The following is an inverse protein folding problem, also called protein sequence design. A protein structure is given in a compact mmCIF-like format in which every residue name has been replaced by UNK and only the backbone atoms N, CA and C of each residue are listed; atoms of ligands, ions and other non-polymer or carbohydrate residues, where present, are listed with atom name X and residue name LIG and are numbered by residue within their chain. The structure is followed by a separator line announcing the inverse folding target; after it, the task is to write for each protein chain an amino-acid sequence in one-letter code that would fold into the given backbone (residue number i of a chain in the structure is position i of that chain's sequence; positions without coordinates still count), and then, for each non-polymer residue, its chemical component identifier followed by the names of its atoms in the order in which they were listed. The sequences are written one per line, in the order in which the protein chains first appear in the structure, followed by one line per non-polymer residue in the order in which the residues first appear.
data_IF_883363787313
#
_entry.id   IF_883363787313
#
_cell.length_a   1.000
_cell.length_b   1.000
_cell.length_c   1.000
_cell.angle_alpha   90.00
_cell.angle_beta   90.00
_cell.angle_gamma   90.00
#
_symmetry.space_group_name_H-M   'P 1'
#
loop_
_entity.id
_entity.type
_entity.pdbx_description
1 polymer ?
#
# COMPACT_ATOMS: atom_id res chain seq x y z
N UNK A 1 9.67 28.33 11.21
CA UNK A 1 8.70 27.54 11.25
C UNK A 1 9.72 26.02 11.49
N UNK A 2 9.30 24.93 12.06
CA UNK A 2 9.81 23.92 12.96
C UNK A 2 9.79 22.65 11.79
N UNK A 3 10.32 22.01 11.01
CA UNK A 3 10.21 20.68 10.04
C UNK A 3 9.22 19.88 10.90
N UNK A 4 8.90 19.32 10.79
CA UNK A 4 7.90 18.39 11.47
C UNK A 4 9.25 16.98 11.50
N UNK A 5 9.70 16.55 12.41
CA UNK A 5 10.63 15.44 12.33
C UNK A 5 9.99 14.52 11.78
N UNK A 6 10.13 14.19 10.74
CA UNK A 6 9.83 13.15 9.96
C UNK A 6 10.46 11.66 10.28
N UNK A 7 10.20 10.96 11.50
CA UNK A 7 11.02 9.65 11.72
C UNK A 7 11.06 8.95 10.28
N UNK A 8 12.00 8.74 9.69
CA UNK A 8 12.60 8.16 8.85
C UNK A 8 12.34 6.42 9.10
N UNK A 9 11.39 5.66 7.99
CA UNK A 9 11.05 4.49 8.93
C UNK A 9 12.54 3.32 8.49
N UNK A 10 13.13 2.95 9.64
CA UNK A 10 14.75 1.72 9.06
C UNK A 10 13.94 0.82 9.02
N UNK A 11 14.32 0.29 7.34
CA UNK A 11 14.31 -1.22 6.92
C UNK A 11 15.38 -1.70 7.60
N UNK A 12 15.47 -3.14 7.79
CA UNK A 12 16.29 -3.84 7.90
C UNK A 12 16.09 -5.11 6.88
N UNK A 13 17.25 -5.67 6.49
CA UNK A 13 17.55 -6.47 5.76
C UNK A 13 16.29 -8.26 6.29
N UNK A 14 16.03 -8.19 7.38
CA UNK A 14 15.40 -9.29 7.11
C UNK A 14 13.69 -8.54 7.82
N UNK A 15 13.37 -7.59 7.33
CA UNK A 15 12.17 -6.71 7.67
C UNK A 15 10.61 -7.29 7.26
N UNK A 16 10.16 -6.23 7.02
CA UNK A 16 8.31 -6.72 7.14
C UNK A 16 8.80 -7.00 5.35
N UNK A 17 7.62 -7.87 4.90
CA UNK A 17 7.96 -8.52 3.43
C UNK A 17 8.80 -9.90 3.39
N UNK A 18 9.43 -10.40 3.85
CA UNK A 18 10.21 -11.24 4.46
C UNK A 18 9.56 -12.25 5.32
N UNK A 19 8.61 -12.06 5.80
CA UNK A 19 7.99 -12.49 7.10
C UNK A 19 6.68 -13.33 6.21
N UNK A 20 5.92 -14.11 6.96
CA UNK A 20 5.13 -14.92 6.51
C UNK A 20 3.95 -14.45 6.16
N UNK A 21 3.63 -13.45 7.04
CA UNK A 21 2.36 -12.22 6.83
C UNK A 21 2.92 -11.58 5.32
N UNK A 22 4.17 -11.02 5.22
CA UNK A 22 4.38 -10.54 3.92
C UNK A 22 4.46 -11.01 2.58
N UNK A 23 4.72 -12.28 2.65
CA UNK A 23 4.65 -13.12 1.49
C UNK A 23 3.28 -13.58 0.98
N UNK A 24 2.34 -13.68 1.94
CA UNK A 24 0.94 -13.63 1.98
C UNK A 24 0.22 -12.61 1.17
N UNK A 25 0.51 -11.32 1.38
CA UNK A 25 0.16 -10.22 1.21
C UNK A 25 0.46 -10.07 -0.50
N UNK A 26 2.25 -10.57 -0.32
CA UNK A 26 2.60 -10.20 -1.89
C UNK A 26 2.01 -11.11 -2.44
N UNK A 27 1.97 -12.44 -2.78
CA UNK A 27 0.97 -13.37 -3.48
C UNK A 27 -0.01 -13.00 -3.69
N UNK A 28 -1.27 -12.85 -2.51
CA UNK A 28 -2.54 -11.76 -2.96
C UNK A 28 -2.06 -10.54 -3.88
N UNK A 29 -1.44 -9.84 -3.94
CA UNK A 29 -1.15 -8.37 -4.66
C UNK A 29 -0.97 -9.24 -6.20
N UNK A 30 0.38 -10.00 -6.45
CA UNK A 30 0.07 -10.89 -7.39
C UNK A 30 -0.77 -11.52 -8.50
N UNK A 31 -1.32 -12.18 -7.42
CA UNK A 31 -2.31 -12.68 -8.19
C UNK A 31 -3.43 -11.36 -8.80
N UNK A 32 -4.02 -10.95 -7.80
CA UNK A 32 -4.94 -9.89 -8.50
C UNK A 32 -3.99 -8.72 -9.59
N UNK A 33 -3.38 -8.05 -9.62
CA UNK A 33 -2.24 -8.27 -10.99
C UNK A 33 -2.47 -8.82 -11.86
N UNK A 34 -1.93 -10.19 -12.24
CA UNK A 34 -2.42 -11.56 -13.23
C UNK A 34 -3.61 -11.10 -13.60
N UNK A 35 -4.48 -10.88 -13.07
CA UNK A 35 -6.17 -10.57 -13.40
C UNK A 35 -6.59 -9.50 -14.06
N UNK A 36 -5.67 -8.10 -14.06
CA UNK A 36 -5.79 -7.21 -14.68
C UNK A 36 -5.29 -6.91 -16.34
N UNK A 37 -6.34 -6.66 -17.16
CA UNK A 37 -6.29 -6.20 -18.33
C UNK A 37 -5.21 -5.41 -18.71
N UNK A 38 -4.87 -5.44 -20.04
CA UNK A 38 -3.89 -3.85 -20.25
C UNK A 38 -3.19 -3.37 -19.40
N UNK A 39 -2.45 -4.39 -18.02
CA UNK A 39 -1.38 -3.63 -17.72
C UNK A 39 0.30 -4.42 -17.87
N UNK A 40 0.63 -3.00 -17.99
CA UNK A 40 2.21 -3.47 -18.78
C UNK A 40 2.94 -2.70 -17.83
N UNK A 41 2.97 -1.46 -17.24
CA UNK A 41 3.45 -0.35 -16.36
C UNK A 41 3.23 -0.16 -14.97
N UNK A 42 3.62 -0.25 -13.91
CA UNK A 42 3.30 -0.52 -12.31
C UNK A 42 4.13 0.39 -11.50
N UNK A 43 3.18 1.26 -10.71
CA UNK A 43 3.96 2.70 -9.85
C UNK A 43 3.43 1.61 -8.80
N UNK A 44 4.90 1.41 -7.89
CA UNK A 44 4.28 0.98 -6.22
C UNK A 44 4.89 1.83 -5.08
N UNK A 45 3.53 2.32 -5.07
CA UNK A 45 3.90 3.59 -3.68
C UNK A 45 3.78 3.59 -2.48
N UNK A 46 5.41 3.45 -1.74
CA UNK A 46 5.32 2.97 -0.70
C UNK A 46 5.72 1.34 -1.13
N UNK A 47 6.73 0.94 -1.77
CA UNK A 47 7.46 -0.11 -2.02
C UNK A 47 8.37 -0.68 -0.97
N UNK A 48 8.72 0.41 0.01
CA UNK A 48 9.45 -0.32 1.50
C UNK A 48 10.61 -0.96 0.72
N UNK A 49 10.92 -2.01 1.11
CA UNK A 49 12.14 -3.10 0.54
C UNK A 49 12.04 -3.68 -1.39
N UNK A 50 10.93 -3.30 -1.60
CA UNK A 50 10.93 -3.96 -2.92
C UNK A 50 10.41 -5.05 -3.30
N UNK A 51 9.92 -5.67 -2.23
CA UNK A 51 9.61 -7.26 -2.70
C UNK A 51 7.97 -7.28 -3.50
N UNK A 52 7.02 -6.40 -3.06
CA UNK A 52 6.13 -6.99 -4.43
C UNK A 52 6.65 -6.57 -5.47
N UNK A 53 7.56 -5.13 -6.06
CA UNK A 53 8.02 -4.44 -7.08
C UNK A 53 8.84 -5.63 -7.90
N UNK A 54 9.62 -6.46 -6.92
CA UNK A 54 10.24 -7.68 -7.46
C UNK A 54 10.01 -8.54 -7.98
N UNK A 55 9.05 -9.27 -7.52
CA UNK A 55 7.82 -9.89 -7.76
C UNK A 55 6.97 -9.85 -8.75
N UNK A 56 7.01 -8.36 -9.40
CA UNK A 56 5.88 -7.78 -10.64
C UNK A 56 6.99 -8.20 -11.53
N UNK A 57 8.31 -7.50 -11.60
CA UNK A 57 9.04 -7.72 -12.01
C UNK A 57 9.35 -8.70 -13.09
N UNK A 58 9.26 -9.91 -11.97
CA UNK A 58 10.22 -11.20 -12.25
C UNK A 58 8.95 -11.67 -13.31
N UNK A 59 7.73 -11.15 -13.43
CA UNK A 59 6.57 -11.53 -14.21
C UNK A 59 6.70 -10.91 -15.47
N UNK A 60 7.45 -9.89 -15.89
CA UNK A 60 7.60 -9.17 -16.80
C UNK A 60 6.93 -7.83 -16.99
N UNK A 61 6.64 -7.10 -15.77
CA UNK A 61 6.06 -5.78 -15.93
C UNK A 61 7.18 -5.08 -15.79
N UNK A 62 6.80 -3.76 -16.32
CA UNK A 62 7.57 -2.44 -15.92
C UNK A 62 7.31 -2.26 -14.67
N UNK A 63 8.22 -2.14 -13.43
CA UNK A 63 7.68 -1.93 -12.44
C UNK A 63 8.99 -0.62 -11.62
N UNK A 64 7.95 0.47 -11.12
CA UNK A 64 8.96 1.77 -10.77
C UNK A 64 8.15 1.90 -8.86
N UNK A 65 8.93 1.20 -8.30
CA UNK A 65 8.96 1.43 -6.76
C UNK A 65 9.76 2.94 -6.08
N UNK A 66 8.32 3.66 -5.41
CA UNK A 66 9.14 4.60 -5.09
C UNK A 66 9.07 4.56 -3.37
N UNK A 67 9.73 5.27 -2.42
CA UNK A 67 9.51 5.44 -0.84
C UNK A 67 10.39 6.23 -0.62
N UNK A 68 9.68 6.66 0.95
CA UNK A 68 10.39 7.47 1.71
C UNK A 68 11.50 7.20 2.58
N UNK A 69 11.66 5.70 2.43
CA UNK A 69 12.57 5.37 3.38
C UNK A 69 13.99 4.97 2.53
N UNK A 70 15.02 5.83 2.76
CA UNK A 70 16.85 5.55 2.14
C UNK A 70 16.50 4.03 2.39
N UNK A 71 16.61 3.89 3.62
CA UNK A 71 17.58 2.22 3.64
C UNK A 71 16.63 1.35 2.98
N UNK A 72 14.96 1.39 2.84
CA UNK A 72 13.99 0.50 2.30
C UNK A 72 14.61 0.18 0.58
N UNK A 73 14.51 2.04 0.10
CA UNK A 73 15.32 1.80 -0.85
C UNK A 73 16.48 1.04 -1.55
N UNK A 74 17.49 1.85 -0.81
CA UNK A 74 18.94 0.57 -1.15
C UNK A 74 18.94 -0.72 -0.66
N UNK A 75 17.57 -1.44 -0.24
CA UNK A 75 17.67 -2.96 0.46
C UNK A 75 17.23 -3.19 -1.51
N UNK A 76 15.91 -2.49 -1.50
CA UNK A 76 15.28 -3.42 -2.70
C UNK A 76 16.31 -2.78 -3.84
N UNK A 77 17.13 -2.11 -4.61
CA UNK A 77 18.16 -1.79 -5.38
C UNK A 77 19.21 -2.60 -5.41
N UNK A 78 19.48 -3.54 -4.21
CA UNK A 78 20.14 -4.58 -4.16
C UNK A 78 19.61 -5.70 -4.35
N UNK A 79 18.42 -6.07 -3.77
CA UNK A 79 17.54 -7.30 -4.29
C UNK A 79 17.13 -7.34 -5.56
N UNK A 80 16.93 -6.33 -5.74
CA UNK A 80 16.54 -6.08 -7.39
C UNK A 80 16.69 -5.16 -8.23
N UNK A 81 17.68 -5.53 -9.02
CA UNK A 81 18.61 -4.43 -9.53
C UNK A 81 18.07 -4.21 -11.39
N UNK A 82 17.19 -4.48 -11.57
CA UNK A 82 16.25 -4.96 -12.77
C UNK A 82 15.03 -3.56 -12.56
N UNK A 83 14.52 -3.51 -11.79
CA UNK A 83 13.67 -2.47 -11.14
C UNK A 83 13.94 -1.23 -10.75
N UNK A 84 13.33 -0.63 -11.43
CA UNK A 84 13.52 1.31 -10.52
C UNK A 84 12.77 1.30 -9.82
N UNK A 85 13.75 2.00 -8.32
CA UNK A 85 13.53 2.70 -7.26
C UNK A 85 14.06 4.04 -6.94
N UNK A 86 13.05 4.84 -6.53
CA UNK A 86 13.27 6.49 -6.18
C UNK A 86 12.86 7.00 -5.13
N UNK A 87 14.04 7.05 -4.31
CA UNK A 87 13.91 7.68 -2.88
C UNK A 87 13.27 8.69 -3.07
N UNK A 88 11.78 9.03 -2.95
CA UNK A 88 10.73 10.47 -2.46
C UNK A 88 9.68 10.17 -1.31
N UNK A 89 9.31 11.39 -1.01
CA UNK A 89 7.90 11.23 -0.61
C UNK A 89 6.57 11.17 -1.88
N UNK A 90 5.72 10.43 -0.88
CA UNK A 90 4.40 10.58 -1.99
C UNK A 90 3.64 11.36 -1.41
N UNK A 91 3.82 12.38 -2.36
CA UNK A 91 2.53 13.60 -2.56
C UNK A 91 2.28 13.84 -3.41
N UNK A 92 1.32 14.70 -4.18
CA UNK A 92 1.16 15.21 -5.29
C UNK A 92 2.01 16.36 -6.15
N UNK A 93 2.93 15.75 -5.34
CA UNK A 93 4.24 17.06 -6.60
C UNK A 93 5.58 15.58 -7.40
N UNK A 94 4.97 14.25 -6.88
CA UNK A 94 5.33 13.62 -7.45
C UNK A 94 5.18 13.10 -8.93
N UNK A 95 6.33 13.02 -9.57
CA UNK A 95 6.38 12.91 -11.32
C UNK A 95 7.43 11.59 -11.53
N UNK A 96 6.63 10.61 -11.74
CA UNK A 96 7.30 9.36 -12.50
C UNK A 96 7.03 9.00 -13.93
N UNK A 97 6.30 9.58 -14.66
CA UNK A 97 5.79 9.16 -15.27
C UNK A 97 4.02 8.44 -15.32
N UNK A 98 3.38 8.17 -16.49
CA UNK A 98 2.34 7.32 -16.50
C UNK A 98 2.08 5.89 -16.85
N UNK A 99 1.54 5.69 -15.75
CA UNK A 99 1.72 4.12 -15.28
C UNK A 99 -0.15 3.76 -15.84
N UNK A 100 -0.05 2.08 -16.02
CA UNK A 100 -1.44 1.58 -16.29
C UNK A 100 -1.85 1.20 -15.44
N UNK A 101 -1.15 0.88 -14.05
CA UNK A 101 -1.56 0.07 -12.60
C UNK A 101 -1.17 0.94 -11.93
N UNK A 102 -1.39 1.92 -10.42
CA UNK A 102 -0.66 2.38 -9.57
C UNK A 102 -0.44 1.35 -8.18
N UNK A 103 0.34 0.34 -7.62
CA UNK A 103 -0.60 -0.38 -6.11
C UNK A 103 -0.01 0.33 -4.82
N UNK A 104 -0.19 0.63 -3.96
CA UNK A 104 0.07 0.77 -2.60
C UNK A 104 -0.24 -0.20 -1.19
N UNK A 105 0.52 -0.44 -0.57
CA UNK A 105 0.27 -1.80 0.40
C UNK A 105 0.78 -1.25 1.24
N UNK A 106 -0.11 -1.17 2.84
CA UNK A 106 -0.30 -1.23 3.77
C UNK A 106 0.93 0.08 4.44
N UNK A 107 0.75 0.76 3.29
CA UNK A 107 1.05 2.92 3.66
C UNK A 107 0.02 3.41 4.20
N UNK A 108 -1.11 4.08 3.63
CA UNK A 108 -2.13 4.66 3.83
C UNK A 108 -2.24 5.02 5.29
N UNK A 109 -2.66 3.54 5.91
CA UNK A 109 -3.09 3.78 7.12
C UNK A 109 -1.52 4.35 7.95
N UNK A 110 -0.84 4.92 7.85
CA UNK A 110 0.74 5.18 7.95
C UNK A 110 0.51 6.72 7.88
N UNK A 111 0.05 7.62 6.84
CA UNK A 111 -0.30 8.62 6.47
C UNK A 111 -1.18 9.61 6.97
N UNK A 112 -0.55 10.77 7.30
CA UNK A 112 -1.41 11.83 8.15
C UNK A 112 -2.36 12.75 7.66
N UNK A 113 -2.25 12.93 5.78
CA UNK A 113 -2.84 12.80 4.97
C UNK A 113 -2.99 11.77 4.24
N UNK A 114 -4.11 10.68 4.30
CA UNK A 114 -4.47 10.00 3.14
C UNK A 114 -4.14 10.24 1.63
N UNK A 115 -4.97 11.42 2.20
CA UNK A 115 -5.20 11.95 0.23
C UNK A 115 -4.25 12.52 -0.63
N UNK A 116 -2.45 12.57 0.32
CA UNK A 116 -1.43 12.67 -0.72
C UNK A 116 -1.09 11.43 -1.37
N UNK A 117 -1.96 10.23 -1.24
CA UNK A 117 -1.80 8.98 -1.81
C UNK A 117 -2.05 8.72 -2.76
N UNK A 118 -3.35 9.69 -2.71
CA UNK A 118 -4.65 9.51 -3.97
C UNK A 118 -4.24 10.44 -4.82
N UNK A 119 -3.71 11.39 -4.74
CA UNK A 119 -3.30 12.32 -5.15
C UNK A 119 -2.32 12.12 -6.28
N UNK A 120 -0.52 11.53 -5.30
CA UNK A 120 0.05 11.13 -5.88
C UNK A 120 0.26 9.89 -7.05
N UNK A 121 -1.27 9.07 -6.80
CA UNK A 121 -1.70 8.08 -7.46
C UNK A 121 -2.02 8.32 -9.14
N UNK A 122 -3.02 9.63 -8.62
CA UNK A 122 -4.02 9.97 -9.67
C UNK A 122 -3.08 11.09 -11.03
N UNK A 123 -1.85 11.24 -10.26
CA UNK A 123 -1.00 12.10 -11.09
C UNK A 123 -0.24 10.79 -11.75
N UNK A 124 0.19 9.80 -11.14
CA UNK A 124 0.57 8.77 -12.22
C UNK A 124 0.04 7.98 -12.99
N UNK A 125 -1.60 7.70 -12.80
CA UNK A 125 -2.35 6.96 -13.65
C UNK A 125 -2.32 7.51 -14.75
N UNK A 126 -2.58 7.03 -16.12
CA UNK A 126 -2.74 7.03 -17.42
C UNK A 126 -4.37 7.28 -17.19
N UNK A 127 -5.08 7.95 -18.17
CA UNK A 127 -6.40 7.73 -18.31
C UNK A 127 -6.82 6.60 -18.63
N UNK A 128 -7.55 5.87 -17.93
CA UNK A 128 -8.75 4.86 -17.32
C UNK A 128 -7.70 3.87 -16.85
N UNK A 129 -6.00 4.32 -16.03
CA UNK A 129 -5.62 3.53 -15.58
C UNK A 129 -6.35 3.31 -14.30
N UNK A 130 -5.41 2.24 -13.47
CA UNK A 130 -6.09 1.56 -12.42
C UNK A 130 -5.45 1.26 -11.07
N UNK A 131 -5.89 1.22 -9.95
CA UNK A 131 -4.90 0.93 -8.99
C UNK A 131 -5.81 -0.29 -7.90
N UNK A 132 -4.72 -0.59 -7.21
CA UNK A 132 -4.94 -1.57 -6.05
C UNK A 132 -3.81 -0.74 -4.40
N UNK A 133 -5.15 -0.78 -3.95
CA UNK A 133 -4.78 -0.08 -2.55
C UNK A 133 -5.23 -1.18 -1.61
N UNK A 134 -3.81 -1.49 -0.77
CA UNK A 134 -4.36 -2.71 0.49
C UNK A 134 -4.04 -1.69 1.54
N UNK A 135 -4.86 -2.32 2.66
CA UNK A 135 -4.71 -1.70 4.22
C UNK A 135 -5.66 -2.57 4.91
N UNK A 136 -4.93 -2.28 6.02
CA UNK A 136 -5.77 -3.23 7.73
C UNK A 136 -7.20 -2.66 7.17
N UNK A 137 -7.73 -4.05 7.16
CA UNK A 137 -9.65 -4.14 7.41
C UNK A 137 -10.30 -3.68 8.52
N UNK A 138 -10.97 -2.49 9.06
CA UNK A 138 -11.21 -2.27 10.22
C UNK A 138 -12.92 -1.98 10.35
N UNK A 139 -13.54 -3.37 9.88
CA UNK A 139 -14.92 -3.74 10.04
C UNK A 139 -15.65 -4.11 11.51
N UNK A 140 -16.85 -3.15 11.03
CA UNK A 140 -18.01 -2.83 12.63
C UNK A 140 -17.91 -4.27 13.07
N UNK A 141 -17.99 -5.77 12.75
CA UNK A 141 -17.66 -6.73 13.86
C UNK A 141 -16.18 -7.24 14.21
N UNK A 142 -15.38 -7.10 13.84
CA UNK A 142 -14.18 -7.06 14.00
C UNK A 142 -13.59 -5.81 15.18
N UNK A 143 -14.30 -4.55 15.41
CA UNK A 143 -14.24 -4.07 15.85
C UNK A 143 -14.42 -4.29 17.36
N UNK A 144 -15.94 -4.73 16.66
CA UNK A 144 -17.11 -5.53 18.47
C UNK A 144 -16.33 -6.16 18.77
N UNK A 145 -15.59 -6.86 18.38
CA UNK A 145 -15.37 -8.08 19.14
C UNK A 145 -13.62 -8.09 19.41
N UNK A 146 -12.72 -7.01 18.94
CA UNK A 146 -11.81 -6.33 19.73
C UNK A 146 -12.06 -6.14 21.06
N UNK A 147 -13.18 -5.13 20.88
CA UNK A 147 -13.15 -3.69 22.48
C UNK A 147 -14.05 -4.73 23.44
N UNK A 148 -15.12 -6.39 22.84
CA UNK A 148 -15.71 -7.04 24.07
C UNK A 148 -14.53 -7.96 24.68
N UNK A 149 -13.15 -8.15 23.71
CA UNK A 149 -11.81 -9.30 23.87
C UNK A 149 -11.56 -8.97 24.67
N UNK A 150 -11.25 -7.37 24.97
CA UNK A 150 -10.00 -6.89 25.57
C UNK A 150 -8.73 -6.57 24.66
N UNK A 151 -9.16 -6.94 23.32
CA UNK A 151 -7.83 -6.80 22.58
C UNK A 151 -7.47 -5.69 22.14
N UNK A 152 -7.79 -4.21 22.53
CA UNK A 152 -8.01 -3.00 21.25
C UNK A 152 -6.31 -2.74 21.84
N UNK A 153 -6.04 -2.87 22.82
CA UNK A 153 -4.30 -2.30 23.29
C UNK A 153 -3.29 -2.97 22.06
N UNK A 154 -3.50 -4.41 22.47
CA UNK A 154 -2.46 -5.32 21.36
C UNK A 154 -2.59 -5.26 19.71
N UNK A 155 -3.91 -4.64 19.48
CA UNK A 155 -4.09 -4.29 18.09
C UNK A 155 -4.23 -3.41 17.82
N UNK A 156 -3.82 -2.33 18.32
CA UNK A 156 -3.61 -0.83 18.21
C UNK A 156 -2.37 -0.10 18.26
N UNK A 157 -1.63 -1.32 19.17
CA UNK A 157 0.20 -1.29 19.37
C UNK A 157 0.58 0.47 19.36
N UNK A 158 -0.35 0.84 20.44
CA UNK A 158 -0.60 2.00 20.80
C UNK A 158 1.40 2.66 21.36
N UNK A 159 2.21 1.84 21.87
CA UNK A 159 3.44 2.17 22.35
C UNK A 159 4.65 1.67 20.71
N UNK A 160 4.02 1.18 19.60
CA UNK A 160 5.15 1.42 18.70
C UNK A 160 4.97 2.41 17.64
N UNK A 161 6.33 2.97 18.03
CA UNK A 161 6.57 4.15 16.91
C UNK A 161 6.49 3.88 15.06
N UNK A 162 5.72 4.72 14.40
CA UNK A 162 5.42 4.57 13.15
C UNK A 162 4.54 3.51 12.72
N UNK A 163 3.85 3.33 13.99
CA UNK A 163 2.21 2.64 13.90
C UNK A 163 1.26 3.34 13.21
N UNK A 164 0.30 2.41 13.09
CA UNK A 164 -1.00 2.57 12.01
C UNK A 164 -1.86 3.81 12.92
N UNK A 165 -1.88 4.90 12.06
CA UNK A 165 -2.45 5.84 12.55
C UNK A 165 -4.10 6.26 11.96
N UNK A 166 -4.12 5.64 10.87
CA UNK A 166 -5.22 5.80 10.23
C UNK A 166 -6.09 4.30 10.10
N UNK A 167 -7.75 3.75 10.84
CA UNK A 167 -8.38 2.75 10.25
C UNK A 167 -9.29 2.50 9.42
N UNK A 168 -9.45 2.09 8.42
CA UNK A 168 -10.35 2.02 7.04
C UNK A 168 -11.05 0.72 7.37
N UNK A 169 -12.38 1.42 7.25
CA UNK A 169 -13.43 0.22 6.74
C UNK A 169 -13.84 0.57 5.73
N UNK A 170 -14.03 -0.56 4.37
CA UNK A 170 -15.12 -0.32 3.47
C UNK A 170 -15.55 1.25 2.54
N UNK A 171 -16.46 1.31 3.99
CA UNK A 171 -16.93 2.87 3.93
C UNK A 171 -16.33 3.72 3.77
N UNK A 172 -15.20 4.09 4.41
CA UNK A 172 -14.77 5.11 4.90
C UNK A 172 -13.43 5.31 3.68
N UNK A 173 -12.61 3.68 3.13
CA UNK A 173 -11.63 3.97 2.15
C UNK A 173 -12.58 3.91 0.98
N UNK A 174 -13.59 3.66 0.69
CA UNK A 174 -14.63 3.83 -0.68
C UNK A 174 -14.87 5.79 -0.62
N UNK A 175 -15.48 6.29 0.13
CA UNK A 175 -15.54 7.48 -0.02
C UNK A 175 -14.49 8.36 -0.04
N UNK A 176 -13.15 8.11 0.25
CA UNK A 176 -11.72 8.63 0.25
C UNK A 176 -11.62 8.39 -1.49
N UNK A 177 -11.75 7.10 -2.20
CA UNK A 177 -11.36 6.96 -3.10
C UNK A 177 -12.28 7.43 -4.17
N UNK A 178 -13.70 7.93 -4.16
CA UNK A 178 -14.43 8.25 -4.98
C UNK A 178 -14.33 9.89 -5.12
N UNK A 179 -14.10 10.61 -3.64
CA UNK A 179 -12.84 12.18 -3.85
C UNK A 179 -12.51 12.27 -4.21
N UNK A 180 -11.08 10.98 -4.64
CA UNK A 180 -10.00 11.59 -5.72
C UNK A 180 -10.35 10.71 -6.81
N UNK A 181 -11.28 10.80 -7.40
CA UNK A 181 -12.14 10.30 -9.12
C UNK A 181 -11.86 8.89 -9.30
N UNK A 182 -11.97 8.07 -8.49
CA UNK A 182 -11.94 6.93 -8.32
C UNK A 182 -13.23 6.08 -8.64
N UNK A 183 -13.78 5.31 -9.43
CA UNK A 183 -14.84 4.66 -9.90
C UNK A 183 -14.64 3.26 -9.46
N UNK A 184 -15.95 2.32 -10.44
CA UNK A 184 -15.59 1.02 -10.04
C UNK A 184 -15.19 0.32 -9.01
N UNK A 185 -15.61 0.44 -7.61
CA UNK A 185 -14.64 0.22 -6.80
C UNK A 185 -15.20 -1.20 -6.50
N UNK A 186 -13.81 -2.00 -5.79
CA UNK A 186 -14.16 -3.46 -5.87
C UNK A 186 -13.28 -4.14 -4.48
N UNK A 187 -13.39 -5.22 -3.60
CA UNK A 187 -12.86 -5.24 -2.70
C UNK A 187 -12.17 -6.68 -2.31
N UNK A 188 -11.43 -7.26 -2.48
CA UNK A 188 -10.57 -8.35 -2.02
C UNK A 188 -9.99 -8.28 -0.48
N UNK A 189 -10.97 -9.19 0.13
CA UNK A 189 -10.40 -9.65 1.63
C UNK A 189 -9.52 -10.54 1.83
N UNK A 190 -8.67 -10.53 2.76
CA UNK A 190 -7.70 -11.91 3.23
C UNK A 190 -7.08 -11.97 4.70
N UNK A 191 -7.32 -13.03 5.24
CA UNK A 191 -6.65 -13.52 6.04
C UNK A 191 -7.83 -13.32 7.66
N UNK A 192 -7.56 -14.77 8.35
CA UNK A 192 -8.75 -15.01 9.22
C UNK A 192 -10.13 -15.37 8.69
N UNK A 193 -11.09 -15.52 9.55
CA UNK A 193 -12.04 -15.77 8.71
C UNK A 193 -13.23 -14.81 8.29
N UNK A 194 -13.96 -14.72 7.45
CA UNK A 194 -15.40 -13.48 6.87
C UNK A 194 -15.51 -12.65 8.26
N UNK A 195 -15.72 -11.34 7.74
CA UNK A 195 -16.26 -10.19 8.82
C UNK A 195 -14.92 -9.91 9.98
N UNK A 196 -13.90 -11.16 10.16
CA UNK A 196 -12.70 -10.88 10.72
C UNK A 196 -11.39 -10.78 10.08
N UNK A 197 -11.55 -10.17 8.44
CA UNK A 197 -10.19 -9.97 7.57
C UNK A 197 -9.47 -9.33 8.70
N UNK A 198 -7.77 -9.81 7.84
CA UNK A 198 -7.06 -8.86 8.46
C UNK A 198 -6.71 -7.43 7.84
N UNK A 199 -6.65 -7.53 6.23
CA UNK A 199 -6.50 -6.71 5.17
C UNK A 199 -7.66 -6.92 4.50
N UNK A 200 -7.48 -5.90 3.76
CA UNK A 200 -8.95 -5.20 2.46
C UNK A 200 -7.81 -4.99 1.53
N UNK A 201 -7.86 -5.36 -0.23
CA UNK A 201 -7.18 -4.59 -1.10
C UNK A 201 -8.71 -3.80 -1.89
N UNK A 202 -8.60 -2.98 -2.25
CA UNK A 202 -9.58 -2.14 -2.81
C UNK A 202 -8.95 -1.99 -4.33
N UNK A 203 -9.68 -2.72 -5.32
CA UNK A 203 -9.26 -1.81 -7.07
C UNK A 203 -10.11 -1.06 -7.18
N UNK A 204 -9.67 -0.57 -8.27
CA UNK A 204 -10.87 0.88 -8.48
C UNK A 204 -10.16 1.26 -9.75
N UNK A 205 -10.85 2.20 -10.76
CA UNK A 205 -10.30 3.08 -12.10
C UNK A 205 -10.56 4.38 -12.18
N UNK A 206 -9.34 5.10 -12.38
CA UNK A 206 -9.49 6.17 -12.48
C UNK A 206 -10.27 6.66 -13.89
#
# INVERSE_FOLDING_TARGET
MVSPTYTEFEWHAKGAGNGESGEKLTRVFVELVKKLDGVRSICDLGCGNGHISGRLAALGYHVTGVDASASGIQIAQRAYPGVEFVHALIDRALNLGEFDLVISSDVIEHLYRPSDLLEAAVTQLKPGGQILLGTPYHGYLKNLILAATGKMDAHYSALHDGGHIKFFSVNTLSKLMRAHGFDDLSFTFYGRAPWLWKNMICHARK
#
